data_IF_299857567547
#
_entry.id   IF_299857567547
#
_cell.length_a   1.000
_cell.length_b   1.000
_cell.length_c   1.000
_cell.angle_alpha   90.00
_cell.angle_beta   90.00
_cell.angle_gamma   90.00
#
_symmetry.space_group_name_H-M   'P 1'
#
loop_
_entity.id
_entity.type
_entity.pdbx_description
1 polymer ?
#
# COMPACT_ATOMS: atom_id res chain seq x y z
N UNK A 1 -48.92 17.74 7.07
CA UNK A 1 -49.95 16.76 7.12
C UNK A 1 -48.90 15.75 8.14
N UNK A 2 -49.47 15.71 9.25
CA UNK A 2 -48.93 14.55 10.36
C UNK A 2 -49.10 12.87 10.00
N UNK A 3 -47.67 12.76 8.89
CA UNK A 3 -47.90 11.55 8.98
C UNK A 3 -46.33 11.07 9.41
N UNK A 4 -45.95 11.58 10.14
CA UNK A 4 -44.47 11.15 11.16
C UNK A 4 -44.33 9.91 11.67
N UNK A 5 -45.81 9.17 12.41
CA UNK A 5 -46.00 8.56 13.68
C UNK A 5 -46.79 7.09 12.72
N UNK A 6 -46.89 7.54 11.38
CA UNK A 6 -48.09 6.05 10.95
C UNK A 6 -47.51 5.07 10.42
N UNK A 7 -47.51 3.81 10.70
CA UNK A 7 -46.95 2.50 10.45
C UNK A 7 -46.50 2.55 8.93
N UNK A 8 -46.37 1.27 8.39
CA UNK A 8 -45.59 1.87 6.66
C UNK A 8 -47.09 0.66 6.20
N UNK A 9 -47.70 -0.24 6.96
CA UNK A 9 -49.11 -0.69 6.11
C UNK A 9 -50.16 0.51 6.15
N UNK A 10 -50.30 1.68 7.52
CA UNK A 10 -50.81 2.39 7.36
C UNK A 10 -50.79 3.57 6.05
N UNK A 11 -49.36 3.70 5.61
CA UNK A 11 -49.38 4.44 4.86
C UNK A 11 -49.75 3.64 3.18
N UNK A 12 -49.75 2.34 3.14
CA UNK A 12 -49.84 2.03 2.28
C UNK A 12 -51.94 1.47 1.81
N UNK A 13 -52.24 1.90 2.86
CA UNK A 13 -53.81 2.04 3.41
C UNK A 13 -54.44 3.24 2.62
N UNK A 14 -53.65 4.10 2.97
CA UNK A 14 -53.81 5.68 2.57
C UNK A 14 -53.09 5.42 1.31
N UNK A 15 -52.51 5.12 0.23
CA UNK A 15 -52.09 5.08 -1.11
C UNK A 15 -53.33 4.96 -1.64
N UNK A 16 -53.65 3.02 -1.32
CA UNK A 16 -54.81 2.41 -2.08
C UNK A 16 -55.97 3.43 -1.48
N UNK A 17 -56.48 4.37 -0.70
CA UNK A 17 -57.63 5.31 -0.77
C UNK A 17 -57.50 6.28 -1.08
N UNK A 18 -55.84 7.22 -1.39
CA UNK A 18 -55.78 8.32 -2.64
C UNK A 18 -56.27 8.09 -4.11
N UNK A 19 -55.34 6.79 -4.42
CA UNK A 19 -55.97 6.06 -6.18
C UNK A 19 -56.77 5.72 -5.63
N UNK A 20 -58.01 5.30 -4.91
CA UNK A 20 -59.15 5.35 -5.12
C UNK A 20 -59.91 6.55 -5.73
N UNK A 21 -59.86 7.82 -4.66
CA UNK A 21 -60.68 8.66 -4.77
C UNK A 21 -59.84 9.46 -6.12
N UNK A 22 -58.53 9.14 -6.50
CA UNK A 22 -58.24 9.62 -7.95
C UNK A 22 -58.94 8.87 -9.32
N UNK A 23 -59.43 7.54 -9.17
CA UNK A 23 -60.44 6.75 -9.93
C UNK A 23 -61.87 7.59 -9.63
N UNK A 24 -62.47 7.87 -8.54
CA UNK A 24 -63.46 8.40 -8.54
C UNK A 24 -63.62 9.89 -9.21
N UNK A 25 -63.13 10.30 -9.54
CA UNK A 25 -63.31 11.82 -10.33
C UNK A 25 -63.90 12.84 -9.46
N UNK A 26 -63.54 12.60 -8.21
CA UNK A 26 -64.48 13.45 -7.06
C UNK A 26 -63.35 14.54 -6.46
N UNK A 27 -63.08 15.66 -6.70
CA UNK A 27 -62.40 16.92 -6.45
C UNK A 27 -61.09 17.50 -7.20
N UNK A 28 -60.41 18.00 -6.80
CA UNK A 28 -59.24 18.92 -7.42
C UNK A 28 -58.47 17.49 -7.64
N UNK A 29 -58.12 17.19 -9.24
CA UNK A 29 -57.83 15.97 -8.85
C UNK A 29 -55.86 16.58 -9.22
N UNK A 30 -55.38 17.77 -9.30
CA UNK A 30 -54.00 18.12 -8.82
C UNK A 30 -53.49 18.32 -7.61
N UNK A 31 -54.50 17.90 -6.69
CA UNK A 31 -54.17 18.05 -5.10
C UNK A 31 -53.93 16.73 -4.70
N UNK A 32 -54.82 16.03 -4.93
CA UNK A 32 -54.61 14.78 -4.71
C UNK A 32 -53.26 13.33 -5.55
N UNK A 33 -53.22 14.00 -6.70
CA UNK A 33 -51.53 13.86 -7.53
C UNK A 33 -50.85 14.29 -6.77
N UNK A 34 -50.38 15.46 -6.50
CA UNK A 34 -49.68 15.71 -5.58
C UNK A 34 -49.42 15.47 -3.97
N UNK A 35 -50.44 15.01 -3.22
CA UNK A 35 -50.52 13.70 -2.21
C UNK A 35 -49.98 12.94 -2.30
N UNK A 36 -50.21 11.93 -3.62
CA UNK A 36 -49.60 10.87 -4.15
C UNK A 36 -48.24 10.88 -4.12
N UNK A 37 -47.89 11.91 -4.36
CA UNK A 37 -46.42 11.57 -4.62
C UNK A 37 -45.43 12.03 -3.64
N UNK A 38 -46.16 12.81 -2.92
CA UNK A 38 -45.65 13.16 -1.24
C UNK A 38 -45.61 11.95 -0.53
N UNK A 39 -47.09 10.88 -0.76
CA UNK A 39 -46.70 9.97 0.20
C UNK A 39 -46.03 8.60 -0.32
N UNK A 40 -45.51 8.05 -1.75
CA UNK A 40 -44.95 7.68 -2.25
C UNK A 40 -43.32 8.24 -1.21
N UNK A 41 -42.96 9.13 -1.99
CA UNK A 41 -41.83 9.96 -1.21
C UNK A 41 -41.26 9.08 0.38
N UNK A 42 -42.34 9.56 0.83
CA UNK A 42 -42.22 9.28 2.40
C UNK A 42 -42.70 7.57 2.97
N UNK A 43 -43.14 6.93 1.89
CA UNK A 43 -43.16 5.45 2.24
C UNK A 43 -41.64 4.80 1.85
N UNK A 44 -40.94 5.25 0.58
CA UNK A 44 -39.66 5.28 0.51
C UNK A 44 -38.63 5.32 1.62
N UNK A 45 -38.62 6.81 2.38
CA UNK A 45 -37.66 7.01 3.34
C UNK A 45 -38.29 5.89 4.67
N UNK A 46 -39.05 6.25 4.85
CA UNK A 46 -39.34 5.00 5.71
C UNK A 46 -39.02 3.47 5.74
N UNK A 47 -39.10 2.91 4.55
CA UNK A 47 -38.58 1.62 4.14
C UNK A 47 -37.30 1.60 4.18
N UNK A 48 -36.36 2.98 3.63
CA UNK A 48 -34.51 3.09 3.89
C UNK A 48 -34.16 2.95 5.24
N UNK A 49 -35.50 3.93 5.97
CA UNK A 49 -34.43 3.92 7.71
C UNK A 49 -35.26 2.54 8.13
N UNK A 50 -36.49 1.96 8.24
CA UNK A 50 -36.58 0.37 8.23
C UNK A 50 -35.35 -0.81 8.27
N UNK A 51 -35.21 -0.73 6.70
CA UNK A 51 -33.89 -1.50 6.63
C UNK A 51 -32.71 -1.17 7.11
N UNK A 52 -32.19 0.16 6.80
CA UNK A 52 -31.00 0.59 7.61
C UNK A 52 -30.77 0.26 9.07
N UNK A 53 -32.07 0.59 10.20
CA UNK A 53 -32.44 0.39 10.87
C UNK A 53 -31.95 -1.55 11.39
N UNK A 54 -32.22 -2.25 10.39
CA UNK A 54 -32.14 -3.81 10.45
C UNK A 54 -30.63 -3.73 10.03
N UNK A 55 -29.83 -3.24 9.58
CA UNK A 55 -28.59 -3.38 8.99
C UNK A 55 -27.47 -2.99 10.09
N UNK A 56 -27.90 -2.13 10.84
CA UNK A 56 -27.56 -1.67 11.83
C UNK A 56 -27.72 -2.57 12.99
N UNK A 57 -28.80 -3.28 13.29
CA UNK A 57 -29.37 -4.03 14.47
C UNK A 57 -27.65 -5.15 14.03
N UNK A 58 -27.83 -6.10 12.40
CA UNK A 58 -27.25 -6.84 12.01
C UNK A 58 -25.88 -6.78 12.30
N UNK A 59 -25.33 -5.15 12.15
CA UNK A 59 -23.67 -5.14 12.22
C UNK A 59 -23.57 -4.97 13.79
N UNK A 60 -24.13 -4.71 14.51
CA UNK A 60 -24.21 -4.45 15.87
C UNK A 60 -23.93 -5.46 16.54
N UNK A 61 -24.78 -6.53 16.36
CA UNK A 61 -24.82 -8.43 16.43
C UNK A 61 -23.39 -8.78 16.36
N UNK A 62 -23.07 -8.75 15.21
CA UNK A 62 -21.57 -8.89 14.65
C UNK A 62 -20.52 -8.34 15.40
N UNK A 63 -20.16 -7.39 15.55
CA UNK A 63 -19.27 -6.82 16.53
C UNK A 63 -19.34 -7.23 17.93
N UNK A 64 -20.65 -7.19 18.90
CA UNK A 64 -20.90 -7.97 19.70
C UNK A 64 -20.19 -9.43 19.95
N UNK A 65 -20.59 -10.11 18.90
CA UNK A 65 -19.78 -11.31 18.36
C UNK A 65 -18.48 -11.73 18.62
N UNK A 66 -17.84 -10.48 17.66
CA UNK A 66 -16.37 -10.71 17.42
C UNK A 66 -15.56 -10.03 18.60
N UNK A 67 -16.53 -9.14 19.27
CA UNK A 67 -15.91 -8.63 20.44
C UNK A 67 -15.56 -9.91 22.17
N UNK A 68 -16.67 -10.39 21.54
CA UNK A 68 -17.25 -11.80 22.90
C UNK A 68 -16.16 -12.38 22.45
N UNK A 69 -15.41 -12.97 21.13
CA UNK A 69 -14.45 -14.09 20.48
C UNK A 69 -13.00 -13.49 21.19
N UNK A 70 -13.07 -12.16 20.72
CA UNK A 70 -11.63 -11.66 21.54
C UNK A 70 -11.17 -11.54 22.61
N UNK A 71 -12.01 -11.29 23.47
CA UNK A 71 -12.44 -11.99 25.02
C UNK A 71 -12.28 -13.25 25.53
N UNK A 72 -12.91 -14.19 24.55
CA UNK A 72 -12.59 -15.52 25.10
C UNK A 72 -11.07 -16.12 24.95
N UNK A 73 -10.39 -15.62 23.23
CA UNK A 73 -9.11 -16.02 22.79
C UNK A 73 -8.44 -15.17 23.72
N UNK A 74 -8.62 -14.15 24.77
CA UNK A 74 -7.62 -13.16 25.34
C UNK A 74 -7.59 -13.89 26.76
N UNK A 75 -8.71 -14.68 27.21
CA UNK A 75 -8.74 -15.86 28.19
C UNK A 75 -8.19 -16.64 28.03
N UNK A 76 -7.97 -17.13 26.84
CA UNK A 76 -7.32 -18.53 26.61
C UNK A 76 -5.74 -18.33 26.73
N UNK A 77 -5.69 -17.19 25.88
CA UNK A 77 -4.19 -17.42 25.69
C UNK A 77 -3.21 -16.87 27.27
N UNK A 78 -4.35 -15.93 27.94
CA UNK A 78 -4.18 -15.76 29.22
C UNK A 78 -3.73 -17.17 30.27
N UNK A 79 -4.88 -18.03 30.39
CA UNK A 79 -4.68 -19.21 31.03
C UNK A 79 -3.72 -20.04 30.39
N UNK A 80 -3.85 -19.76 29.31
CA UNK A 80 -2.18 -20.72 28.88
C UNK A 80 -0.84 -20.04 29.00
N UNK A 81 -0.62 -18.76 29.11
CA UNK A 81 0.46 -17.97 29.94
C UNK A 81 0.60 -18.32 31.14
N UNK A 82 -0.46 -18.15 31.83
CA UNK A 82 -0.30 -18.53 33.36
C UNK A 82 0.40 -20.44 33.55
N UNK A 83 -0.26 -21.18 32.76
CA UNK A 83 0.04 -22.74 32.62
C UNK A 83 1.41 -22.51 32.63
N UNK A 84 2.13 -21.90 31.60
CA UNK A 84 3.25 -21.97 31.26
C UNK A 84 4.15 -21.51 32.20
N UNK A 85 3.68 -20.51 32.77
CA UNK A 85 4.41 -20.12 34.44
C UNK A 85 4.61 -21.15 35.20
N UNK A 86 3.20 -21.70 35.65
CA UNK A 86 3.34 -22.86 36.62
C UNK A 86 4.51 -24.19 36.33
N UNK A 87 5.32 -24.10 35.00
CA UNK A 87 5.93 -25.05 34.63
C UNK A 87 7.13 -24.89 34.65
N UNK A 88 7.48 -23.50 34.93
CA UNK A 88 8.67 -22.72 35.49
C UNK A 88 9.34 -22.51 36.69
N UNK A 89 8.79 -22.61 37.49
CA UNK A 89 8.84 -21.66 38.85
C UNK A 89 9.14 -23.30 40.14
N UNK A 90 10.29 -23.11 40.73
CA UNK A 90 10.54 -23.91 41.72
C UNK A 90 9.00 -23.75 43.06
N UNK A 91 8.62 -24.98 43.90
CA UNK A 91 7.35 -24.26 44.07
C UNK A 91 7.74 -23.36 45.74
N UNK A 92 7.17 -22.39 45.45
CA UNK A 92 7.10 -21.05 46.15
C UNK A 92 5.82 -21.05 47.24
N UNK A 93 5.54 -21.72 48.30
CA UNK A 93 4.55 -21.38 48.78
C UNK A 93 3.77 -19.99 49.20
N UNK A 94 3.19 -19.41 48.16
CA UNK A 94 2.74 -17.69 48.56
C UNK A 94 1.25 -17.74 47.95
N UNK A 95 0.42 -17.90 49.52
CA UNK A 95 -1.06 -17.82 48.99
C UNK A 95 -1.29 -16.62 48.61
N UNK A 96 -2.40 -16.55 47.23
CA UNK A 96 -2.54 -15.08 46.83
C UNK A 96 -4.13 -14.60 47.76
N UNK A 97 -3.38 -13.64 47.81
CA UNK A 97 -4.58 -12.60 48.83
C UNK A 97 -5.36 -12.16 47.35
N UNK A 98 -6.79 -12.18 47.36
CA UNK A 98 -7.72 -11.60 46.41
C UNK A 98 -8.21 -10.24 46.10
N UNK A 99 -7.71 -9.46 45.41
CA UNK A 99 -7.97 -8.14 45.57
C UNK A 99 -9.73 -8.47 44.08
N UNK A 100 -10.99 -8.35 44.54
CA UNK A 100 -12.02 -8.05 43.94
C UNK A 100 -11.51 -7.05 43.58
N UNK A 101 -11.96 -7.16 42.23
CA UNK A 101 -12.18 -5.64 41.50
C UNK A 101 -13.63 -5.79 41.00
N UNK A 102 -14.83 -5.17 41.57
CA UNK A 102 -16.46 -4.76 41.25
C UNK A 102 -16.00 -4.16 39.68
N UNK A 103 -16.88 -5.03 38.78
CA UNK A 103 -17.01 -4.64 37.43
C UNK A 103 -18.87 -4.45 37.77
N UNK A 104 -19.03 -2.57 37.81
CA UNK A 104 -20.34 -2.56 37.65
C UNK A 104 -20.90 -3.10 36.56
N UNK A 105 -22.12 -3.95 36.82
CA UNK A 105 -23.31 -4.58 35.60
C UNK A 105 -23.99 -3.22 35.44
N UNK A 106 -23.66 -2.78 33.78
CA UNK A 106 -24.25 -2.04 33.20
C UNK A 106 -25.95 -2.64 32.54
N UNK A 107 -27.11 -2.19 33.42
CA UNK A 107 -28.25 -3.12 32.73
C UNK A 107 -28.66 -2.89 31.43
N UNK A 108 -28.67 -4.28 30.92
CA UNK A 108 -28.98 -4.43 29.35
C UNK A 108 -30.32 -4.87 29.31
N UNK A 109 -30.61 -3.69 28.47
CA UNK A 109 -32.31 -3.56 28.09
C UNK A 109 -32.79 -4.88 27.40
N UNK A 110 -33.42 -5.55 28.00
CA UNK A 110 -34.00 -6.81 27.40
C UNK A 110 -34.66 -6.44 26.25
N UNK A 111 -34.38 -6.36 24.84
CA UNK A 111 -35.40 -6.48 23.78
C UNK A 111 -34.93 -8.03 23.24
N UNK A 112 -35.87 -9.01 23.33
CA UNK A 112 -36.47 -10.20 22.90
C UNK A 112 -35.09 -10.75 22.10
N UNK A 113 -34.46 -12.17 23.11
CA UNK A 113 -33.93 -13.30 22.59
C UNK A 113 -33.78 -13.72 21.54
N UNK A 114 -35.60 -14.17 21.20
CA UNK A 114 -36.08 -14.86 20.23
C UNK A 114 -35.89 -14.42 19.05
N UNK A 115 -35.81 -13.11 18.36
CA UNK A 115 -35.56 -12.11 17.07
C UNK A 115 -33.66 -12.69 17.25
N UNK A 116 -32.91 -11.94 17.96
CA UNK A 116 -31.84 -12.23 17.81
C UNK A 116 -31.57 -13.80 16.88
N UNK A 117 -32.21 -14.67 17.64
CA UNK A 117 -31.75 -16.28 17.46
C UNK A 117 -32.31 -17.07 16.35
N UNK A 118 -33.49 -16.32 16.25
CA UNK A 118 -33.63 -16.61 14.48
C UNK A 118 -33.05 -16.07 13.47
N UNK A 119 -32.61 -14.46 13.83
CA UNK A 119 -31.38 -13.67 12.50
C UNK A 119 -29.92 -14.24 12.54
N UNK A 120 -29.71 -15.26 13.64
CA UNK A 120 -28.49 -16.34 13.93
C UNK A 120 -28.69 -17.34 13.05
N UNK A 121 -29.53 -17.93 13.31
CA UNK A 121 -29.99 -19.22 12.44
C UNK A 121 -30.22 -19.23 10.86
N UNK A 122 -30.84 -18.04 10.51
CA UNK A 122 -30.85 -18.23 9.54
C UNK A 122 -29.38 -17.59 8.56
N UNK A 123 -28.57 -17.16 9.12
CA UNK A 123 -26.90 -17.01 8.58
C UNK A 123 -26.32 -17.97 8.52
N UNK A 124 -26.81 -18.95 9.40
CA UNK A 124 -25.96 -20.37 9.88
C UNK A 124 -26.31 -21.78 9.34
N UNK A 125 -27.43 -20.60 8.12
CA UNK A 125 -27.88 -22.34 7.22
C UNK A 125 -26.34 -23.01 6.32
N UNK A 126 -25.99 -23.77 6.67
CA UNK A 126 -24.82 -24.73 5.93
C UNK A 126 -25.43 -24.57 4.70
N UNK A 127 -23.96 -24.29 3.55
CA UNK A 127 -24.36 -24.87 2.12
C UNK A 127 -23.68 -26.13 1.70
N UNK A 128 -24.10 -27.10 1.10
CA UNK A 128 -23.42 -28.48 1.24
C UNK A 128 -22.39 -28.13 0.04
N UNK A 129 -21.41 -28.06 -0.51
CA UNK A 129 -20.17 -28.16 -1.19
C UNK A 129 -20.74 -29.46 -2.21
N UNK A 130 -20.92 -30.69 -1.67
CA UNK A 130 -22.09 -31.53 -2.94
C UNK A 130 -22.53 -31.01 -3.92
N UNK A 131 -23.25 -30.03 -3.44
CA UNK A 131 -24.42 -29.26 -4.46
C UNK A 131 -23.99 -27.92 -5.40
N UNK A 132 -22.91 -27.66 -4.93
CA UNK A 132 -22.13 -26.52 -5.89
C UNK A 132 -21.28 -27.12 -6.70
N UNK A 133 -20.58 -28.40 -6.64
CA UNK A 133 -19.89 -28.49 -7.67
C UNK A 133 -20.10 -30.11 -8.20
N UNK A 134 -21.48 -30.24 -8.28
CA UNK A 134 -21.85 -31.00 -9.10
C UNK A 134 -21.86 -31.50 -10.35
N UNK A 135 -21.22 -32.52 -10.76
CA UNK A 135 -20.59 -33.02 -12.55
C UNK A 135 -21.68 -32.78 -12.91
N UNK A 136 -23.20 -32.66 -12.77
CA UNK A 136 -23.99 -32.85 -14.08
C UNK A 136 -24.24 -31.11 -14.26
N UNK A 137 -23.96 -30.43 -13.75
CA UNK A 137 -23.82 -28.66 -13.64
C UNK A 137 -23.37 -28.17 -14.68
N UNK A 138 -23.89 -27.50 -15.66
CA UNK A 138 -23.30 -26.79 -16.32
C UNK A 138 -22.29 -25.61 -15.87
N UNK A 139 -21.43 -25.11 -16.34
CA UNK A 139 -20.27 -23.60 -16.08
C UNK A 139 -21.47 -22.17 -15.83
N UNK A 140 -22.15 -22.46 -16.24
CA UNK A 140 -22.88 -21.02 -16.40
C UNK A 140 -23.74 -21.61 -14.95
N UNK A 141 -24.65 -22.81 -14.53
CA UNK A 141 -25.37 -22.95 -13.65
C UNK A 141 -24.05 -22.85 -11.75
N UNK A 142 -23.33 -23.42 -12.24
CA UNK A 142 -21.91 -23.82 -11.58
C UNK A 142 -21.80 -22.34 -10.89
N UNK A 143 -21.35 -20.86 -12.03
CA UNK A 143 -21.29 -19.63 -11.56
C UNK A 143 -22.48 -19.38 -10.83
N UNK A 144 -23.43 -19.60 -11.46
CA UNK A 144 -24.75 -18.79 -10.80
C UNK A 144 -24.72 -18.87 -9.35
N UNK A 145 -24.57 -20.50 -9.10
CA UNK A 145 -24.62 -21.11 -7.79
C UNK A 145 -24.07 -20.36 -6.47
N UNK A 146 -22.34 -20.18 -7.42
CA UNK A 146 -20.83 -19.88 -6.78
C UNK A 146 -21.58 -18.16 -6.42
N UNK A 147 -21.82 -17.55 -7.14
CA UNK A 147 -22.44 -15.94 -6.94
C UNK A 147 -23.47 -15.50 -6.37
N UNK A 148 -24.51 -16.69 -5.92
CA UNK A 148 -25.63 -16.28 -5.02
C UNK A 148 -24.98 -16.50 -3.72
N UNK A 149 -23.97 -17.02 -3.67
CA UNK A 149 -23.50 -17.11 -1.33
C UNK A 149 -22.96 -15.61 -1.35
N UNK A 150 -23.45 -15.93 -0.03
CA UNK A 150 -22.96 -14.38 0.93
C UNK A 150 -21.43 -14.73 1.06
N UNK A 151 -21.08 -13.85 1.54
CA UNK A 151 -19.19 -13.96 1.59
C UNK A 151 -19.19 -15.13 2.98
N UNK A 152 -20.02 -15.26 4.32
CA UNK A 152 -19.74 -16.08 5.33
C UNK A 152 -19.51 -17.64 4.54
N UNK A 153 -20.92 -17.77 3.62
CA UNK A 153 -21.29 -18.96 2.91
C UNK A 153 -20.08 -19.58 2.10
N UNK A 154 -19.82 -18.53 1.58
CA UNK A 154 -18.32 -18.16 0.65
C UNK A 154 -17.26 -18.77 1.40
N UNK A 155 -16.88 -18.10 2.88
CA UNK A 155 -15.97 -18.57 3.57
C UNK A 155 -15.65 -20.31 3.90
N UNK A 156 -17.27 -20.51 4.60
CA UNK A 156 -17.21 -21.92 5.11
C UNK A 156 -17.21 -23.24 3.85
N UNK A 157 -18.01 -22.93 2.72
CA UNK A 157 -17.80 -23.80 1.23
C UNK A 157 -16.22 -23.99 0.78
N UNK A 158 -15.46 -22.68 1.19
CA UNK A 158 -14.14 -22.80 0.47
C UNK A 158 -13.29 -23.53 1.08
N UNK A 159 -13.41 -23.24 2.40
CA UNK A 159 -12.68 -23.95 3.90
C UNK A 159 -12.90 -25.67 3.61
N UNK A 160 -14.64 -25.81 3.08
CA UNK A 160 -14.33 -27.32 3.18
C UNK A 160 -14.14 -27.92 2.13
N UNK A 161 -13.96 -27.09 0.78
CA UNK A 161 -13.53 -27.69 -0.19
C UNK A 161 -11.55 -27.72 -0.14
N UNK A 162 -11.53 -26.79 0.52
CA UNK A 162 -9.78 -27.24 1.01
C UNK A 162 -9.69 -28.63 1.20
N UNK A 163 -10.39 -28.78 2.75
CA UNK A 163 -10.39 -29.65 3.51
C UNK A 163 -10.45 -31.06 2.65
N UNK A 164 -11.28 -31.31 1.42
CA UNK A 164 -11.43 -32.11 0.90
C UNK A 164 -10.30 -32.42 -0.42
N UNK A 165 -10.07 -31.14 -1.20
CA UNK A 165 -9.10 -31.49 -2.04
C UNK A 165 -7.31 -30.84 -1.36
N UNK A 166 -7.04 -30.90 -0.26
CA UNK A 166 -5.81 -31.02 0.16
C UNK A 166 -4.87 -30.08 -0.31
N UNK A 167 -5.15 -28.52 -0.73
CA UNK A 167 -3.87 -27.65 -1.95
C UNK A 167 -3.81 -28.59 -2.85
N UNK A 168 -3.96 -29.07 -3.25
CA UNK A 168 -3.36 -30.00 -5.07
C UNK A 168 -4.31 -29.75 -5.86
N UNK A 169 -3.97 -28.94 -7.01
CA UNK A 169 -4.85 -28.67 -8.47
C UNK A 169 -5.03 -29.49 -8.72
N UNK A 170 -6.37 -30.18 -9.50
CA UNK A 170 -6.57 -31.28 -10.65
C UNK A 170 -5.54 -30.91 -11.59
N UNK A 171 -5.17 -31.95 -12.59
CA UNK A 171 -4.09 -31.52 -13.72
C UNK A 171 -5.25 -31.57 -14.82
N UNK A 172 -5.15 -30.69 -15.63
CA UNK A 172 -5.68 -30.89 -16.65
C UNK A 172 -5.13 -31.43 -17.32
N UNK A 173 -6.46 -31.58 -18.43
CA UNK A 173 -6.13 -32.71 -19.20
C UNK A 173 -5.46 -31.49 -20.71
N UNK A 174 -4.52 -32.54 -21.51
CA UNK A 174 -4.06 -31.74 -22.90
C UNK A 174 -4.78 -30.73 -23.43
N UNK A 175 -5.90 -31.32 -23.55
CA UNK A 175 -7.28 -30.50 -24.51
C UNK A 175 -8.10 -29.49 -24.08
N UNK A 176 -7.55 -29.74 -22.25
CA UNK A 176 -8.08 -28.33 -21.90
C UNK A 176 -7.05 -26.76 -21.77
N UNK A 177 -5.90 -26.54 -23.00
CA UNK A 177 -5.13 -25.84 -23.07
C UNK A 177 -5.35 -24.51 -23.35
N UNK A 178 -5.77 -23.20 -23.28
CA UNK A 178 -5.83 -22.25 -23.75
C UNK A 178 -5.23 -22.10 -25.10
N UNK A 179 -5.96 -21.93 -26.42
CA UNK A 179 -5.55 -22.07 -27.96
C UNK A 179 -4.55 -21.56 -27.57
N UNK A 180 -3.27 -21.70 -28.23
CA UNK A 180 -1.77 -20.83 -28.31
C UNK A 180 -1.07 -21.30 -27.31
N UNK A 181 -1.42 -22.02 -26.13
CA UNK A 181 -0.28 -22.50 -25.27
C UNK A 181 0.26 -23.82 -25.86
N UNK A 182 2.08 -23.71 -25.80
CA UNK A 182 2.34 -24.84 -26.43
C UNK A 182 2.99 -25.32 -25.30
N UNK A 183 2.31 -26.53 -25.43
CA UNK A 183 2.50 -27.79 -24.40
C UNK A 183 3.92 -28.18 -24.51
N UNK A 184 4.74 -28.18 -24.02
CA UNK A 184 6.56 -28.46 -24.07
C UNK A 184 6.50 -29.15 -23.35
N UNK A 185 7.05 -30.80 -23.79
CA UNK A 185 7.78 -31.57 -22.98
C UNK A 185 9.21 -31.19 -21.94
N UNK A 186 9.29 -31.38 -20.88
CA UNK A 186 10.10 -31.04 -19.65
C UNK A 186 11.45 -31.65 -20.13
N UNK A 187 11.75 -32.78 -20.53
CA UNK A 187 13.26 -32.86 -21.76
C UNK A 187 13.48 -31.58 -22.51
N UNK A 188 12.40 -31.68 -23.35
CA UNK A 188 12.75 -30.55 -24.63
C UNK A 188 12.92 -29.05 -23.83
N UNK A 189 12.36 -28.50 -23.09
CA UNK A 189 12.28 -26.97 -22.45
C UNK A 189 13.82 -26.90 -21.54
N UNK A 190 14.39 -28.26 -20.91
CA UNK A 190 15.93 -28.13 -20.61
C UNK A 190 16.17 -27.88 -21.73
N UNK A 191 16.30 -28.49 -22.52
CA UNK A 191 17.50 -28.11 -23.89
C UNK A 191 17.61 -27.31 -24.44
N UNK A 192 16.49 -26.21 -24.74
CA UNK A 192 16.00 -25.04 -25.24
C UNK A 192 16.61 -24.18 -24.44
N UNK A 193 16.52 -24.22 -23.10
CA UNK A 193 17.27 -23.78 -22.21
C UNK A 193 18.15 -23.91 -21.45
N UNK A 194 19.43 -24.80 -22.11
CA UNK A 194 20.38 -24.87 -21.84
C UNK A 194 21.29 -24.33 -23.24
N UNK A 195 20.83 -24.73 -24.63
CA UNK A 195 21.06 -23.69 -25.29
C UNK A 195 21.05 -22.13 -25.14
N UNK A 196 20.26 -21.71 -24.62
CA UNK A 196 20.51 -20.63 -24.31
C UNK A 196 21.33 -19.97 -23.48
N UNK A 197 21.04 -21.07 -22.50
CA UNK A 197 22.80 -20.57 -21.47
C UNK A 197 23.65 -20.56 -22.25
N UNK A 198 23.97 -21.43 -23.37
CA UNK A 198 25.41 -21.72 -23.95
C UNK A 198 26.00 -20.50 -24.90
N UNK A 199 24.56 -20.09 -25.30
CA UNK A 199 25.00 -19.02 -26.78
C UNK A 199 25.17 -17.65 -25.63
N UNK A 200 24.24 -17.03 -23.93
CA UNK A 200 24.63 -16.48 -23.90
C UNK A 200 26.25 -16.68 -23.12
N UNK A 201 26.61 -17.94 -22.34
CA UNK A 201 28.03 -17.54 -22.68
C UNK A 201 29.21 -17.25 -23.27
N UNK A 202 28.42 -17.87 -24.44
CA UNK A 202 29.56 -17.69 -25.53
C UNK A 202 29.57 -16.11 -25.96
N UNK A 203 28.44 -15.47 -25.94
CA UNK A 203 28.48 -14.16 -26.28
C UNK A 203 29.22 -12.87 -24.74
N UNK A 204 29.20 -13.99 -23.75
CA UNK A 204 30.12 -12.84 -22.82
C UNK A 204 31.74 -12.86 -23.07
N UNK A 205 32.14 -11.37 -23.01
CA UNK A 205 33.27 -11.21 -23.69
C UNK A 205 34.21 -11.53 -22.14
N UNK A 206 35.56 -12.88 -22.69
CA UNK A 206 36.34 -13.21 -21.51
C UNK A 206 36.90 -12.15 -20.76
N UNK A 207 36.10 -11.38 -19.62
CA UNK A 207 36.65 -11.00 -18.75
C UNK A 207 35.86 -9.87 -17.81
N UNK A 208 34.38 -10.01 -18.06
CA UNK A 208 33.60 -9.88 -16.57
C UNK A 208 33.46 -9.96 -15.48
N UNK A 209 33.49 -10.53 -14.10
CA UNK A 209 32.96 -10.63 -13.13
C UNK A 209 31.22 -10.97 -12.97
N UNK A 210 30.51 -10.85 -12.47
CA UNK A 210 29.07 -11.53 -12.40
C UNK A 210 29.07 -9.86 -12.26
N UNK A 211 28.12 -9.28 -13.31
CA UNK A 211 27.74 -7.79 -12.84
C UNK A 211 26.59 -8.02 -11.82
N UNK A 212 26.45 -7.08 -10.99
CA UNK A 212 24.91 -6.68 -10.38
C UNK A 212 24.16 -6.70 -10.92
N UNK A 213 22.72 -6.70 -10.78
CA UNK A 213 21.90 -6.69 -11.68
C UNK A 213 21.12 -4.65 -11.40
N UNK A 214 22.46 -4.26 -11.35
CA UNK A 214 22.59 -2.38 -11.06
C UNK A 214 23.04 -1.84 -12.30
N UNK A 215 23.85 -2.86 -13.44
CA UNK A 215 24.49 -2.03 -14.46
C UNK A 215 23.93 -0.80 -14.58
N UNK A 216 24.38 -0.34 -14.44
CA UNK A 216 23.30 1.72 -15.29
C UNK A 216 23.91 1.55 -16.51
N UNK A 217 22.57 1.46 -17.15
CA UNK A 217 23.53 1.71 -18.99
C UNK A 217 24.74 2.64 -19.40
N UNK A 218 25.29 1.54 -19.94
CA UNK A 218 26.78 2.52 -20.51
C UNK A 218 26.70 3.73 -20.97
N UNK A 219 25.08 4.11 -21.82
CA UNK A 219 24.76 5.58 -22.28
C UNK A 219 24.25 6.26 -21.01
N UNK A 220 23.85 6.00 -20.07
CA UNK A 220 23.56 6.78 -19.28
C UNK A 220 24.44 7.55 -17.97
N UNK A 221 25.69 6.38 -17.56
CA UNK A 221 27.31 6.55 -17.48
C UNK A 221 28.07 7.77 -18.61
N UNK A 222 27.45 7.34 -19.69
CA UNK A 222 28.57 8.11 -20.40
C UNK A 222 27.91 10.03 -20.45
N UNK A 223 26.55 9.79 -20.17
CA UNK A 223 26.38 11.14 -20.17
C UNK A 223 26.53 11.56 -18.42
N UNK A 224 26.82 10.78 -17.63
CA UNK A 224 26.86 11.81 -16.66
C UNK A 224 28.47 11.64 -16.32
N UNK A 225 29.26 11.16 -17.33
CA UNK A 225 30.85 11.55 -18.00
C UNK A 225 30.83 12.94 -18.51
N UNK A 226 30.18 12.98 -19.45
CA UNK A 226 30.20 14.49 -20.42
C UNK A 226 29.94 15.39 -19.58
N UNK A 227 31.03 16.43 -19.70
CA UNK A 227 30.58 17.45 -19.18
C UNK A 227 31.81 17.25 -17.38
N UNK A 228 32.57 16.52 -17.40
CA UNK A 228 33.40 16.44 -16.01
C UNK A 228 35.08 17.18 -16.67
N UNK A 229 35.29 18.06 -15.19
CA UNK A 229 36.65 18.50 -15.51
C UNK A 229 37.62 17.76 -14.57
N UNK A 230 39.31 17.73 -14.43
CA UNK A 230 40.01 16.36 -13.80
C UNK A 230 40.02 17.02 -12.11
N UNK A 231 39.17 18.15 -11.52
CA UNK A 231 39.40 18.18 -10.29
C UNK A 231 38.52 17.94 -9.20
N UNK A 232 37.67 17.30 -9.63
CA UNK A 232 36.30 16.42 -9.66
C UNK A 232 36.59 14.85 -8.65
N UNK A 233 36.43 15.28 -7.55
CA UNK A 233 36.37 13.64 -6.51
C UNK A 233 35.46 12.88 -6.57
N UNK A 234 35.16 11.38 -6.45
CA UNK A 234 34.18 10.62 -6.74
C UNK A 234 33.22 10.73 -4.40
N UNK A 235 32.18 10.99 -5.05
CA UNK A 235 31.24 11.34 -3.08
C UNK A 235 30.22 10.26 -3.23
N UNK A 236 30.38 9.77 -2.24
CA UNK A 236 29.48 8.58 -1.49
C UNK A 236 28.84 8.34 -0.51
N UNK A 237 28.72 9.43 -0.04
CA UNK A 237 28.62 8.96 1.91
C UNK A 237 27.09 9.86 1.75
N UNK A 238 26.01 8.45 1.83
CA UNK A 238 24.83 8.66 1.93
C UNK A 238 24.06 8.65 3.00
N UNK A 239 23.38 9.16 3.56
CA UNK A 239 22.56 9.68 5.03
C UNK A 239 21.46 8.62 5.25
N UNK A 240 21.29 7.72 6.10
CA UNK A 240 20.80 6.23 6.39
C UNK A 240 19.68 7.42 6.51
N UNK A 241 18.52 7.56 5.91
CA UNK A 241 16.87 7.73 6.38
C UNK A 241 16.21 6.36 6.68
N UNK A 242 15.40 6.76 7.73
CA UNK A 242 14.21 6.00 8.21
C UNK A 242 13.39 5.46 7.14
N UNK A 243 13.23 3.97 7.12
CA UNK A 243 12.92 3.16 6.40
C UNK A 243 11.60 3.04 6.46
N UNK A 244 10.94 3.88 5.10
CA UNK A 244 9.42 4.61 4.99
C UNK A 244 9.08 3.61 4.34
N UNK A 245 7.79 2.59 5.19
CA UNK A 245 6.74 1.64 5.41
C UNK A 245 5.59 2.35 3.66
N UNK A 246 6.61 2.18 2.41
CA UNK A 246 5.31 2.98 1.56
C UNK A 246 4.16 1.98 1.02
N UNK A 247 3.17 2.57 1.04
CA UNK A 247 1.64 1.43 0.92
C UNK A 247 1.92 0.97 -0.96
N UNK A 248 3.27 1.10 -1.49
CA UNK A 248 2.93 0.57 -3.17
C UNK A 248 4.31 -0.68 -2.79
N UNK A 249 4.93 -0.97 -1.60
CA UNK A 249 6.39 -1.94 -1.20
C UNK A 249 5.60 -3.74 -1.65
N UNK A 250 4.08 -3.60 -1.66
CA UNK A 250 4.02 -4.88 -1.69
C UNK A 250 3.37 -5.04 -3.19
N UNK A 251 3.09 -4.21 -4.34
CA UNK A 251 3.26 -4.13 -5.61
C UNK A 251 4.33 -4.35 -6.31
N UNK A 252 5.48 -3.25 -6.20
CA UNK A 252 6.59 -3.55 -6.21
C UNK A 252 7.58 -3.51 -5.47
N UNK A 253 8.66 -4.27 -5.79
CA UNK A 253 9.73 -4.52 -5.30
C UNK A 253 10.71 -3.17 -4.90
N UNK A 254 10.66 -2.50 -3.53
CA UNK A 254 11.73 -1.07 -3.24
C UNK A 254 13.12 -0.95 -3.93
N UNK A 255 13.60 -0.53 -4.48
CA UNK A 255 15.23 -0.53 -5.02
C UNK A 255 15.63 1.08 -4.39
N UNK A 256 16.75 0.96 -4.14
CA UNK A 256 17.65 2.17 -4.30
C UNK A 256 17.86 2.65 -5.78
N UNK A 257 17.95 3.51 -5.68
CA UNK A 257 18.72 4.42 -7.40
C UNK A 257 20.09 3.71 -6.94
N UNK A 258 20.72 4.44 -8.16
CA UNK A 258 21.74 3.98 -8.47
C UNK A 258 22.57 5.52 -8.94
N UNK A 259 23.54 6.04 -8.46
CA UNK A 259 23.97 7.26 -8.56
C UNK A 259 25.74 7.11 -8.88
N UNK A 260 26.13 8.63 -9.56
CA UNK A 260 27.08 8.64 -9.59
C UNK A 260 27.40 10.15 -9.11
N UNK A 261 27.96 10.47 -7.48
CA UNK A 261 27.50 12.15 -7.38
C UNK A 261 29.56 12.59 -7.23
N UNK A 262 29.79 13.42 -7.23
CA UNK A 262 31.11 13.91 -7.26
C UNK A 262 31.06 15.64 -6.45
N UNK A 263 32.27 15.57 -5.65
CA UNK A 263 32.39 16.80 -5.30
C UNK A 263 33.26 17.65 -5.56
N UNK A 264 32.97 18.60 -6.28
CA UNK A 264 34.52 19.44 -6.14
C UNK A 264 35.06 19.91 -5.20
N UNK A 265 36.04 19.77 -5.47
CA UNK A 265 37.30 20.52 -4.23
C UNK A 265 38.04 21.47 -5.22
N UNK A 266 37.98 22.52 -3.88
CA UNK A 266 39.53 23.38 -5.11
C UNK A 266 40.03 24.00 -3.56
N UNK A 267 40.97 25.13 -3.85
CA UNK A 267 42.06 25.86 -3.45
C UNK A 267 40.91 27.00 -3.04
N UNK A 268 41.00 27.71 -1.73
CA UNK A 268 40.72 29.65 -1.27
C UNK A 268 41.14 30.36 -1.62
N UNK A 269 41.84 30.84 -2.56
CA UNK A 269 43.21 31.79 -2.30
C UNK A 269 42.57 33.38 -1.67
N UNK A 270 42.11 33.12 -0.82
CA UNK A 270 41.87 34.78 0.09
C UNK A 270 42.86 34.94 0.58
N UNK A 271 42.78 36.88 0.68
CA UNK A 271 44.19 37.36 1.20
C UNK A 271 44.56 37.01 2.20
N UNK A 272 44.15 36.01 3.28
CA UNK A 272 45.07 35.45 4.70
C UNK A 272 45.63 34.07 4.01
N UNK A 273 45.06 33.42 2.95
CA UNK A 273 45.60 32.18 2.58
C UNK A 273 46.96 32.46 1.35
N UNK A 274 47.15 33.86 0.67
CA UNK A 274 47.86 33.63 -0.38
C UNK A 274 49.15 34.32 0.68
N UNK A 275 48.82 34.78 2.17
CA UNK A 275 50.54 35.19 3.10
C UNK A 275 50.94 33.73 3.76
N UNK A 276 50.42 32.65 3.98
CA UNK A 276 50.56 31.64 4.90
C UNK A 276 50.89 30.18 3.78
N UNK A 277 50.47 30.48 2.36
CA UNK A 277 50.13 29.02 1.51
C UNK A 277 50.80 29.87 0.37
N UNK A 278 51.88 28.79 -0.30
CA UNK A 278 52.54 28.79 -1.31
C UNK A 278 52.48 28.38 -3.03
N UNK A 279 52.66 27.88 -3.80
CA UNK A 279 52.54 27.00 -4.85
C UNK A 279 52.81 25.89 -5.05
N UNK A 280 53.82 25.48 -3.49
CA UNK A 280 54.38 24.69 -3.67
C UNK A 280 53.62 23.66 -2.18
N UNK A 281 53.10 24.50 -1.26
CA UNK A 281 52.26 24.30 -0.34
C UNK A 281 51.18 25.13 -0.21
N UNK A 282 49.76 24.26 -0.98
CA UNK A 282 48.59 25.02 -1.05
C UNK A 282 47.62 25.22 0.25
N UNK A 283 46.88 25.77 0.06
CA UNK A 283 46.12 25.58 1.44
C UNK A 283 45.30 24.57 0.90
N UNK A 284 44.82 24.28 2.60
CA UNK A 284 43.87 23.02 2.46
C UNK A 284 42.53 22.94 1.46
N UNK A 285 42.41 22.18 0.67
CA UNK A 285 41.33 22.15 -0.24
C UNK A 285 39.74 22.13 0.65
N UNK A 286 39.27 23.27 -0.41
CA UNK A 286 38.11 23.04 0.26
C UNK A 286 36.41 22.75 -0.40
N UNK A 287 35.39 22.84 -0.13
CA UNK A 287 34.46 22.25 -1.14
C UNK A 287 33.65 23.39 -1.95
N UNK A 288 33.98 22.95 -3.17
CA UNK A 288 33.27 24.27 -4.01
C UNK A 288 32.14 24.02 -4.55
N UNK A 289 31.64 23.35 -4.83
CA UNK A 289 30.64 22.45 -5.14
C UNK A 289 30.17 21.43 -5.32
N UNK A 290 28.76 20.60 -5.90
CA UNK A 290 28.74 19.59 -5.74
C UNK A 290 27.52 19.05 -7.48
N UNK A 291 28.02 17.83 -7.78
CA UNK A 291 27.71 17.21 -8.32
C UNK A 291 27.38 15.92 -8.90
N UNK A 292 25.51 16.45 -8.50
CA UNK A 292 24.49 14.60 -8.21
C UNK A 292 24.07 14.33 -9.76
N UNK A 293 24.51 12.85 -9.94
CA UNK A 293 23.72 12.25 -11.00
C UNK A 293 23.16 11.17 -10.62
N UNK A 294 21.72 11.34 -10.54
CA UNK A 294 21.18 9.64 -9.91
C UNK A 294 20.25 9.20 -11.15
N UNK A 295 20.44 8.08 -11.19
CA UNK A 295 19.47 6.95 -12.48
C UNK A 295 18.59 6.40 -11.84
N UNK A 296 17.22 6.73 -12.88
CA UNK A 296 16.00 6.22 -12.37
C UNK A 296 15.69 5.32 -13.92
N UNK A 297 16.56 4.16 -14.22
CA UNK A 297 16.12 3.65 -15.48
C UNK A 297 14.07 2.97 -15.24
N UNK A 298 13.93 2.52 -14.46
CA UNK A 298 12.81 2.04 -14.27
C UNK A 298 11.56 2.64 -13.50
N UNK A 299 11.67 4.48 -13.69
CA UNK A 299 10.42 5.02 -12.77
C UNK A 299 9.03 5.01 -13.83
N UNK A 300 8.34 4.38 -13.34
CA UNK A 300 6.85 3.82 -13.65
C UNK A 300 6.30 5.04 -14.22
N UNK A 301 6.36 6.06 -13.52
CA UNK A 301 5.36 7.52 -14.36
C UNK A 301 6.62 8.48 -14.63
N UNK A 302 7.04 8.43 -15.95
CA UNK A 302 7.95 9.37 -16.59
C UNK A 302 7.77 11.01 -16.50
N UNK A 303 6.54 11.30 -16.34
CA UNK A 303 5.91 12.10 -15.88
C UNK A 303 6.15 13.01 -14.74
N UNK A 304 6.27 12.11 -13.84
CA UNK A 304 6.64 12.31 -12.21
C UNK A 304 7.97 12.55 -12.10
N UNK A 305 8.58 14.31 -12.39
CA UNK A 305 9.74 14.42 -12.31
C UNK A 305 10.51 14.02 -10.95
N UNK A 306 11.50 13.90 -10.38
CA UNK A 306 12.41 13.47 -9.30
C UNK A 306 12.59 14.91 -7.90
N UNK A 307 12.28 14.56 -7.35
CA UNK A 307 12.40 16.17 -6.50
C UNK A 307 13.62 15.83 -5.38
N UNK A 308 13.74 17.55 -5.10
CA UNK A 308 14.62 17.45 -3.90
C UNK A 308 14.42 18.56 -2.76
N UNK A 309 14.80 17.88 -1.86
CA UNK A 309 14.76 18.88 -0.11
C UNK A 309 16.22 19.40 0.35
N UNK A 310 16.14 20.10 0.76
CA UNK A 310 17.38 20.31 1.48
C UNK A 310 16.95 20.92 3.11
N UNK A 311 17.54 20.08 4.16
CA UNK A 311 17.48 20.42 5.19
C UNK A 311 17.97 20.66 6.15
N UNK A 312 18.52 21.78 7.20
CA UNK A 312 19.71 22.03 7.93
C UNK A 312 20.00 20.36 8.93
N UNK A 313 21.31 19.82 9.54
CA UNK A 313 21.62 19.18 10.28
C UNK A 313 21.68 19.65 11.55
N UNK A 314 22.31 18.88 12.31
CA UNK A 314 22.31 19.10 13.92
C UNK A 314 23.58 19.98 13.66
N UNK A 315 24.51 19.71 12.79
CA UNK A 315 25.72 20.69 12.28
C UNK A 315 25.29 21.76 11.82
N UNK A 316 25.52 22.71 12.43
CA UNK A 316 25.40 24.10 11.62
C UNK A 316 26.34 24.40 10.00
N UNK A 317 27.07 24.03 10.09
CA UNK A 317 28.14 23.69 9.00
C UNK A 317 27.54 22.60 7.82
N UNK A 318 26.40 21.93 8.01
CA UNK A 318 25.96 20.41 7.37
C UNK A 318 24.48 20.79 6.99
N UNK A 319 24.24 20.17 5.68
CA UNK A 319 22.53 20.04 5.56
C UNK A 319 22.30 18.74 4.80
N UNK A 320 21.49 18.18 4.91
CA UNK A 320 20.92 17.35 4.85
C UNK A 320 20.09 17.20 3.03
N UNK A 321 20.55 16.96 1.95
CA UNK A 321 19.70 16.71 0.82
C UNK A 321 19.04 15.81 0.47
N UNK A 322 17.83 15.38 0.56
CA UNK A 322 16.96 14.19 0.22
C UNK A 322 16.39 14.60 -1.06
N UNK A 323 16.81 13.34 -2.01
CA UNK A 323 16.17 13.01 -3.10
C UNK A 323 14.84 12.08 -3.33
N UNK A 324 13.78 12.72 -3.73
CA UNK A 324 12.12 11.83 -3.91
C UNK A 324 12.08 11.78 -5.12
N UNK A 325 11.97 10.52 -5.21
CA UNK A 325 11.36 10.03 -6.30
C UNK A 325 9.87 8.85 -6.38
N UNK A 326 9.77 8.33 -7.69
CA UNK A 326 7.99 7.92 -7.53
C UNK A 326 8.81 6.49 -7.87
N UNK A 327 7.45 5.79 -7.47
CA UNK A 327 7.68 3.96 -7.17
C UNK A 327 8.48 2.95 -8.56
N UNK A 328 9.60 2.85 -8.56
CA UNK A 328 9.77 1.85 -7.66
C UNK A 328 11.25 2.63 -6.21
N UNK A 329 11.22 3.30 -6.95
CA UNK A 329 12.33 4.10 -5.97
C UNK A 329 12.30 4.83 -4.96
N UNK A 330 13.03 4.18 -3.61
CA UNK A 330 13.35 4.95 -2.28
C UNK A 330 13.74 5.89 -2.45
N UNK A 331 13.37 7.18 -1.12
CA UNK A 331 13.84 8.05 -1.04
C UNK A 331 15.34 8.47 -0.52
N UNK A 332 16.27 8.73 -1.05
CA UNK A 332 18.09 9.03 -0.83
C UNK A 332 18.60 10.40 -0.17
N UNK A 333 19.40 10.45 0.58
CA UNK A 333 19.60 11.24 1.16
C UNK A 333 21.01 11.60 1.50
N UNK A 334 21.83 12.61 1.27
CA UNK A 334 23.33 13.05 1.37
C UNK A 334 23.50 14.26 2.45
N UNK A 335 24.90 13.85 3.05
CA UNK A 335 25.20 14.95 3.71
C UNK A 335 26.13 15.86 3.13
N UNK A 336 25.66 17.54 2.80
CA UNK A 336 26.48 18.79 2.22
C UNK A 336 26.71 19.43 2.87
N UNK A 337 27.78 20.22 2.64
CA UNK A 337 28.03 21.84 2.93
C UNK A 337 26.92 22.37 2.82
N UNK A 338 26.24 23.36 4.23
CA UNK A 338 25.40 23.94 4.49
C UNK A 338 26.16 25.57 3.90
N UNK A 339 25.87 26.16 2.48
CA UNK A 339 26.31 26.98 1.92
C UNK A 339 25.40 27.46 0.53
N UNK A 340 25.16 28.92 0.59
CA UNK A 340 24.19 29.11 -0.32
C UNK A 340 24.94 29.18 -1.84
N UNK A 341 23.74 28.78 -2.63
CA UNK A 341 24.24 27.96 -3.88
C UNK A 341 24.35 29.06 -4.94
N UNK A 342 25.09 28.84 -6.18
CA UNK A 342 24.88 29.74 -7.36
C UNK A 342 23.84 29.43 -7.90
N UNK A 343 22.87 30.02 -8.35
CA UNK A 343 21.79 29.27 -9.09
C UNK A 343 21.67 29.79 -10.40
N UNK A 344 22.64 30.43 -10.57
CA UNK A 344 22.75 31.31 -12.80
C UNK A 344 23.11 29.72 -13.27
N UNK A 345 22.61 29.50 -14.03
CA UNK A 345 23.11 28.21 -15.02
C UNK A 345 24.24 28.79 -15.92
N UNK A 346 25.30 29.94 -16.06
CA UNK A 346 26.04 30.60 -16.37
C UNK A 346 27.94 29.78 -15.72
N UNK A 347 27.35 29.44 -14.40
CA UNK A 347 28.14 29.68 -13.72
C UNK A 347 27.89 27.90 -13.31
N UNK A 348 27.57 26.96 -14.19
CA UNK A 348 27.82 25.71 -13.88
C UNK A 348 26.31 25.27 -12.99
N UNK A 349 25.56 25.85 -12.67
CA UNK A 349 24.01 25.62 -12.08
C UNK A 349 23.30 24.96 -13.33
N UNK A 350 23.09 23.12 -12.67
CA UNK A 350 22.42 22.50 -13.87
C UNK A 350 21.22 21.79 -12.53
N UNK A 351 19.84 21.82 -12.99
CA UNK A 351 18.69 21.01 -12.44
C UNK A 351 17.62 20.35 -13.59
N UNK A 352 18.12 19.07 -14.37
CA UNK A 352 17.47 18.62 -15.00
C UNK A 352 16.91 16.90 -14.91
N UNK A 353 15.85 16.48 -15.50
CA UNK A 353 15.52 15.50 -15.88
C UNK A 353 15.77 14.96 -17.29
N UNK A 354 16.39 14.39 -17.57
CA UNK A 354 16.29 13.47 -19.25
C UNK A 354 17.11 12.39 -19.33
N UNK A 355 15.96 11.43 -20.09
CA UNK A 355 16.59 10.21 -19.82
C UNK A 355 16.66 9.00 -18.58
N UNK A 356 16.00 9.19 -17.68
CA UNK A 356 16.05 8.39 -16.57
C UNK A 356 17.31 9.22 -15.99
N UNK A 357 17.95 10.01 -15.97
CA UNK A 357 19.11 10.89 -15.36
C UNK A 357 18.53 11.55 -14.77
N UNK A 358 18.79 11.80 -13.29
CA UNK A 358 18.25 13.44 -12.76
C UNK A 358 20.00 14.24 -12.24
N UNK A 359 20.06 15.24 -12.91
CA UNK A 359 21.42 16.25 -12.91
C UNK A 359 21.03 16.96 -11.84
N UNK A 360 21.88 17.29 -10.81
CA UNK A 360 21.60 18.03 -10.14
C UNK A 360 23.19 18.85 -9.68
N UNK A 361 23.51 20.04 -10.36
CA UNK A 361 24.79 20.34 -10.40
C UNK A 361 24.89 21.70 -9.42
N UNK A 362 25.84 22.28 -8.70
CA UNK A 362 25.66 23.28 -8.34
C UNK A 362 27.10 24.01 -7.46
N UNK A 363 27.36 25.37 -7.89
CA UNK A 363 28.45 25.31 -7.18
C UNK A 363 27.89 26.57 -5.82
N UNK A 364 28.76 26.41 -4.77
CA UNK A 364 28.73 27.60 -3.58
C UNK A 364 29.14 29.33 -3.75
N UNK A 365 28.17 29.96 -3.98
CA UNK A 365 28.55 31.80 -4.00
C UNK A 365 29.78 31.55 -3.44
N UNK A 366 30.65 32.03 -3.96
CA UNK A 366 32.35 33.32 -3.31
C UNK A 366 31.64 34.55 -3.23
N UNK A 367 31.64 34.94 -1.88
CA UNK A 367 31.45 36.45 -1.62
C UNK A 367 33.03 36.55 -1.36
N UNK A 368 32.78 37.61 -2.45
CA UNK A 368 34.38 38.53 -2.95
C UNK A 368 34.08 39.50 -1.19
N UNK A 369 34.91 38.86 -0.18
CA UNK A 369 35.31 40.87 0.99
C UNK A 369 35.47 42.13 -0.03
N UNK A 370 34.93 43.07 -0.24
CA UNK A 370 34.95 44.05 -0.12
C UNK A 370 35.52 44.82 0.86
N UNK A 371 36.41 45.87 0.92
CA UNK A 371 36.83 46.91 2.01
C UNK A 371 35.97 48.01 2.04
#
# INVERSE_FOLDING_TARGET
MKTQNKSIEELLKLENQIDDKLRGNQGNKSYWQNLESQLKVFIARKRIREHHGRQLRLQLVRIKEEQKKEIDAAAEQYQQHQRLLSQLAPPVNVKPKKEEVEVEEVEEEEEDEDEEEKMAKKVRRKVDVTVLEDPELDEQERERKWRALTNDQLEEVTQELYRIGCYSPPYNNFDDTMPGIEILDVQADTEILMERREMNRKNRPTGSDPAPSNSVDPKMMAIARQGMEGDESTFSVEEQLETQKHLWSDKYRPRKPTYLNRVQTGFDWNKYNQTHYDQDNPPPKIVQGYKFNIFYPDLLDVTKTPTFTVTPCDDRDFAIIRFKSGPPYEDIAFKVVNREWETLYKNGYKCQFQNGVFQLWFMFKKYRYRR
#
